data_IF_713651664534
#
_entry.id   IF_713651664534
#
_cell.length_a   1.000
_cell.length_b   1.000
_cell.length_c   1.000
_cell.angle_alpha   90.00
_cell.angle_beta   90.00
_cell.angle_gamma   90.00
#
_symmetry.space_group_name_H-M   'P 1'
#
loop_
_entity.id
_entity.type
_entity.pdbx_description
1 polymer ?
#
# COMPACT_ATOMS: atom_id res chain seq x y z
N UNK A 1 -13.91 -14.34 -5.96
CA UNK A 1 -13.91 -13.01 -6.22
C UNK A 1 -14.82 -12.51 -7.18
N UNK A 2 -15.04 -11.35 -7.21
CA UNK A 2 -16.01 -10.73 -8.50
C UNK A 2 -15.16 -10.55 -9.30
N UNK A 3 -15.44 -10.82 -10.17
CA UNK A 3 -14.83 -10.62 -12.00
C UNK A 3 -14.90 -9.30 -12.23
N UNK A 4 -13.41 -8.99 -12.41
CA UNK A 4 -12.90 -7.46 -12.71
C UNK A 4 -13.55 -7.17 -14.47
N UNK A 5 -14.25 -6.31 -14.98
CA UNK A 5 -14.29 -6.02 -16.31
C UNK A 5 -12.78 -5.60 -16.81
N UNK A 6 -12.18 -5.49 -17.53
CA UNK A 6 -10.97 -5.41 -18.37
C UNK A 6 -10.94 -4.84 -20.00
N UNK A 7 -11.84 -5.11 -20.58
CA UNK A 7 -13.08 -4.04 -21.37
C UNK A 7 -14.29 -4.65 -22.10
N UNK A 8 -14.58 -4.01 -22.93
CA UNK A 8 -15.58 -4.00 -23.98
C UNK A 8 -15.21 -3.41 -25.18
N UNK A 9 -15.60 -4.51 -26.05
CA UNK A 9 -15.99 -4.28 -27.77
C UNK A 9 -16.84 -4.57 -28.00
N UNK A 10 -17.67 -3.28 -28.82
CA UNK A 10 -18.44 -3.34 -29.78
C UNK A 10 -18.40 -4.07 -30.90
N UNK A 11 -19.04 -5.15 -31.94
CA UNK A 11 -18.75 -5.90 -32.94
C UNK A 11 -20.05 -6.28 -33.59
N UNK A 12 -20.88 -6.06 -34.56
CA UNK A 12 -21.56 -6.75 -35.49
C UNK A 12 -23.14 -6.60 -34.08
N UNK A 13 -23.38 -5.30 -33.95
CA UNK A 13 -23.86 -5.01 -32.93
C UNK A 13 -24.46 -5.67 -31.92
N UNK A 14 -22.96 -5.92 -31.34
CA UNK A 14 -22.92 -6.96 -29.80
C UNK A 14 -21.72 -6.03 -29.27
N UNK A 15 -22.12 -5.71 -27.84
CA UNK A 15 -21.51 -5.49 -26.47
C UNK A 15 -20.88 -6.57 -26.25
N UNK A 16 -19.32 -6.89 -26.31
CA UNK A 16 -18.75 -8.37 -25.65
C UNK A 16 -18.25 -7.41 -24.76
N UNK A 17 -18.60 -7.85 -22.92
CA UNK A 17 -17.74 -8.29 -22.26
C UNK A 17 -16.43 -9.30 -21.83
N UNK A 18 -15.13 -8.17 -21.27
CA UNK A 18 -14.38 -9.35 -20.97
C UNK A 18 -14.05 -8.93 -19.85
N UNK A 19 -13.96 -10.09 -18.63
CA UNK A 19 -12.81 -10.25 -17.62
C UNK A 19 -11.68 -10.84 -17.12
N UNK A 20 -11.59 -10.40 -16.57
CA UNK A 20 -9.57 -10.90 -15.83
C UNK A 20 -9.59 -12.17 -16.39
N UNK A 21 -10.63 -12.79 -15.91
CA UNK A 21 -10.32 -14.31 -15.96
C UNK A 21 -10.74 -14.82 -17.44
N UNK A 22 -10.51 -13.82 -18.53
CA UNK A 22 -11.06 -13.92 -19.87
C UNK A 22 -12.52 -14.65 -20.06
N UNK A 23 -13.19 -14.74 -18.77
CA UNK A 23 -14.74 -14.93 -19.63
C UNK A 23 -15.68 -13.58 -19.80
N UNK A 24 -16.26 -14.33 -21.14
CA UNK A 24 -16.96 -13.43 -21.88
C UNK A 24 -18.45 -13.44 -21.79
N UNK A 25 -19.15 -12.19 -21.56
CA UNK A 25 -20.53 -11.65 -21.54
C UNK A 25 -20.61 -11.13 -22.81
N UNK A 26 -21.80 -11.49 -23.94
CA UNK A 26 -21.90 -10.20 -24.77
C UNK A 26 -23.56 -9.97 -24.26
N UNK A 27 -24.01 -8.78 -24.93
CA UNK A 27 -24.82 -8.10 -24.91
C UNK A 27 -25.50 -7.58 -26.10
N UNK A 28 -26.79 -7.88 -26.38
CA UNK A 28 -27.70 -7.10 -27.70
C UNK A 28 -27.50 -5.37 -27.67
N UNK A 29 -26.68 -5.13 -28.58
CA UNK A 29 -27.33 -3.55 -28.71
C UNK A 29 -28.81 -3.26 -29.03
N UNK A 30 -29.00 -2.59 -28.32
CA UNK A 30 -30.72 -1.91 -28.91
C UNK A 30 -31.21 -0.70 -29.66
N UNK A 31 -31.90 -0.50 -30.43
CA UNK A 31 -31.66 1.22 -30.71
C UNK A 31 -32.90 1.66 -30.47
N UNK A 32 -33.64 2.69 -29.52
CA UNK A 32 -34.57 3.40 -29.77
C UNK A 32 -34.99 4.79 -29.81
N UNK A 33 -35.58 5.97 -30.75
CA UNK A 33 -35.42 7.31 -30.84
C UNK A 33 -34.01 7.70 -30.75
N UNK A 34 -32.85 6.96 -31.45
CA UNK A 34 -31.56 7.39 -31.72
C UNK A 34 -30.84 7.42 -30.56
N UNK A 35 -31.32 6.52 -29.78
CA UNK A 35 -30.53 6.07 -28.48
C UNK A 35 -29.87 4.31 -28.35
N UNK A 36 -28.98 3.79 -28.38
CA UNK A 36 -28.36 2.93 -28.64
C UNK A 36 -27.92 2.12 -26.65
N UNK A 37 -28.24 1.58 -26.34
CA UNK A 37 -28.59 0.81 -24.90
C UNK A 37 -28.17 -0.69 -24.97
N UNK A 38 -27.82 -0.96 -23.97
CA UNK A 38 -27.88 -2.92 -24.02
C UNK A 38 -28.52 -2.90 -22.38
N UNK A 39 -29.45 -4.30 -21.94
CA UNK A 39 -29.81 -4.51 -20.73
C UNK A 39 -28.73 -5.55 -19.95
N UNK A 40 -28.10 -4.92 -19.04
CA UNK A 40 -27.32 -5.84 -18.56
C UNK A 40 -27.61 -5.74 -16.77
N UNK A 41 -28.09 -6.98 -16.20
CA UNK A 41 -28.28 -6.88 -14.25
C UNK A 41 -29.97 -6.35 -14.55
N UNK A 42 -30.41 -6.85 -15.50
CA UNK A 42 -31.98 -5.47 -15.38
C UNK A 42 -31.96 -4.46 -15.09
N UNK A 43 -31.08 -3.76 -15.68
CA UNK A 43 -30.66 -2.47 -15.65
C UNK A 43 -30.07 -1.94 -17.07
N UNK A 44 -31.18 -0.82 -17.51
CA UNK A 44 -30.41 -0.29 -18.71
C UNK A 44 -29.11 0.61 -18.93
N UNK A 45 -28.40 0.13 -19.84
CA UNK A 45 -27.11 1.02 -19.99
C UNK A 45 -27.01 1.72 -21.39
N UNK A 46 -26.99 2.80 -21.51
CA UNK A 46 -27.05 3.94 -22.35
C UNK A 46 -25.64 4.48 -22.88
N UNK A 47 -25.48 3.90 -24.42
CA UNK A 47 -23.74 3.47 -24.91
C UNK A 47 -23.78 5.47 -25.17
N UNK A 48 -22.52 5.86 -24.78
CA UNK A 48 -22.11 7.09 -25.18
C UNK A 48 -20.69 7.22 -25.93
N UNK A 49 -21.05 7.12 -27.67
CA UNK A 49 -20.19 7.21 -28.59
C UNK A 49 -19.34 7.86 -29.11
N UNK A 50 -19.54 9.43 -28.57
CA UNK A 50 -18.67 10.72 -28.88
C UNK A 50 -19.03 11.76 -28.14
N UNK A 51 -17.66 12.42 -27.45
CA UNK A 51 -18.30 13.75 -26.76
C UNK A 51 -18.77 14.58 -26.95
N UNK A 52 -19.26 14.69 -27.68
CA UNK A 52 -20.72 15.61 -28.26
C UNK A 52 -22.06 15.05 -27.36
N UNK A 53 -22.38 14.24 -27.33
CA UNK A 53 -23.56 13.38 -26.43
C UNK A 53 -22.99 12.81 -25.01
N UNK A 54 -21.89 13.44 -24.50
CA UNK A 54 -21.51 13.71 -23.00
C UNK A 54 -20.99 14.86 -22.68
N UNK A 55 -21.05 15.76 -23.76
CA UNK A 55 -20.94 17.24 -23.00
C UNK A 55 -22.93 17.56 -22.85
N UNK A 56 -23.58 17.35 -23.97
CA UNK A 56 -25.07 17.53 -23.50
C UNK A 56 -25.75 17.10 -22.25
N UNK A 57 -25.21 16.03 -21.76
CA UNK A 57 -25.28 15.49 -20.66
C UNK A 57 -24.57 15.97 -19.09
N UNK A 58 -23.59 17.03 -19.47
CA UNK A 58 -22.69 17.47 -18.31
C UNK A 58 -23.61 18.49 -17.71
N UNK A 59 -24.52 19.20 -17.93
CA UNK A 59 -25.67 20.25 -17.70
C UNK A 59 -26.39 19.46 -16.54
N UNK A 60 -27.15 17.98 -16.80
CA UNK A 60 -28.27 17.78 -15.99
C UNK A 60 -27.24 16.85 -15.03
N UNK A 61 -25.59 16.43 -14.97
CA UNK A 61 -25.39 15.42 -14.49
C UNK A 61 -25.65 14.11 -14.51
N UNK A 62 -26.67 13.68 -14.98
CA UNK A 62 -26.86 12.16 -14.96
C UNK A 62 -25.99 11.50 -15.93
N UNK A 63 -25.15 10.52 -15.73
CA UNK A 63 -24.05 9.48 -16.25
C UNK A 63 -24.29 8.15 -15.72
N UNK A 64 -25.51 7.67 -14.90
CA UNK A 64 -25.91 6.51 -14.18
C UNK A 64 -26.17 5.27 -15.25
N UNK A 65 -25.46 4.42 -15.50
CA UNK A 65 -25.56 3.35 -16.33
C UNK A 65 -24.90 3.91 -17.51
N UNK A 66 -23.91 4.88 -17.97
CA UNK A 66 -23.50 4.75 -19.09
C UNK A 66 -22.19 4.15 -19.50
N UNK A 67 -22.47 3.87 -20.75
CA UNK A 67 -21.10 2.74 -21.10
C UNK A 67 -20.44 4.12 -21.93
N UNK A 68 -19.15 4.88 -22.02
CA UNK A 68 -18.59 5.42 -23.17
C UNK A 68 -17.61 4.67 -23.78
N UNK A 69 -17.74 4.92 -25.27
CA UNK A 69 -17.29 4.06 -25.99
C UNK A 69 -16.02 4.46 -26.99
N UNK A 70 -16.00 6.02 -26.46
CA UNK A 70 -14.70 7.02 -26.83
C UNK A 70 -13.79 7.76 -25.42
N UNK A 71 -13.28 8.23 -25.96
CA UNK A 71 -12.35 8.78 -24.57
C UNK A 71 -13.07 9.96 -24.31
N UNK A 72 -13.02 10.02 -23.07
CA UNK A 72 -14.25 11.12 -22.32
C UNK A 72 -12.72 12.46 -21.85
N UNK A 73 -13.48 13.71 -22.81
CA UNK A 73 -12.35 14.93 -21.96
C UNK A 73 -13.83 16.00 -21.03
N UNK A 74 -14.01 15.17 -19.88
CA UNK A 74 -14.02 16.18 -18.64
C UNK A 74 -13.34 17.86 -18.17
N UNK A 75 -11.98 18.10 -19.19
CA UNK A 75 -11.07 18.60 -18.33
C UNK A 75 -11.43 20.18 -18.27
N UNK A 76 -11.16 20.95 -17.32
CA UNK A 76 -11.71 21.61 -16.78
C UNK A 76 -13.00 22.37 -16.83
N UNK A 77 -13.95 21.31 -16.93
CA UNK A 77 -15.64 21.49 -16.82
C UNK A 77 -16.05 21.56 -15.28
N UNK A 78 -17.47 22.53 -15.00
CA UNK A 78 -17.62 22.13 -13.59
C UNK A 78 -19.04 21.51 -13.77
N UNK A 79 -19.04 20.65 -12.81
CA UNK A 79 -20.72 19.89 -12.43
C UNK A 79 -21.10 21.21 -11.51
N UNK A 80 -22.24 22.02 -11.92
CA UNK A 80 -22.82 22.66 -10.50
C UNK A 80 -24.50 21.76 -10.01
N UNK A 81 -24.25 21.01 -10.79
CA UNK A 81 -25.31 19.85 -9.97
C UNK A 81 -24.42 18.28 -9.17
N UNK A 82 -25.27 17.42 -9.07
CA UNK A 82 -24.88 16.27 -8.34
C UNK A 82 -24.59 15.44 -9.70
N UNK A 83 -23.22 15.09 -9.89
CA UNK A 83 -23.00 14.00 -11.14
C UNK A 83 -23.11 12.99 -10.83
N UNK A 84 -23.88 12.15 -11.44
CA UNK A 84 -24.07 10.65 -10.77
C UNK A 84 -23.14 9.47 -12.01
N UNK A 85 -21.99 9.21 -11.88
CA UNK A 85 -21.37 8.23 -12.74
C UNK A 85 -21.56 7.02 -11.41
N UNK A 86 -23.02 6.42 -10.87
CA UNK A 86 -22.78 5.60 -10.69
C UNK A 86 -23.02 4.55 -11.69
N UNK A 87 -22.29 3.24 -11.96
CA UNK A 87 -22.50 1.53 -12.26
C UNK A 87 -21.46 2.09 -13.69
N UNK A 88 -21.25 3.50 -13.93
CA UNK A 88 -20.71 3.83 -15.40
C UNK A 88 -19.74 3.18 -15.78
N UNK A 89 -19.45 2.94 -16.86
CA UNK A 89 -18.28 1.96 -17.32
C UNK A 89 -17.27 3.09 -18.72
N UNK A 90 -16.58 3.45 -18.08
CA UNK A 90 -15.41 3.94 -19.15
C UNK A 90 -14.67 2.98 -20.25
N UNK A 91 -14.78 2.41 -20.74
CA UNK A 91 -13.85 1.78 -21.72
C UNK A 91 -12.86 2.57 -22.56
N UNK A 92 -12.55 3.77 -22.56
CA UNK A 92 -11.46 4.42 -23.36
C UNK A 92 -10.86 5.28 -22.04
N UNK A 93 -9.70 5.99 -22.11
CA UNK A 93 -9.46 6.93 -21.31
C UNK A 93 -10.61 8.10 -20.62
N UNK A 94 -10.54 8.40 -19.12
CA UNK A 94 -11.26 8.84 -18.59
C UNK A 94 -10.40 10.36 -18.05
N UNK A 95 -10.85 11.35 -18.74
CA UNK A 95 -10.20 12.45 -18.37
C UNK A 95 -11.07 13.90 -17.74
N UNK A 96 -10.86 13.71 -16.30
CA UNK A 96 -11.28 14.67 -15.47
C UNK A 96 -10.83 15.73 -14.87
N UNK A 97 -9.25 15.94 -15.60
CA UNK A 97 -8.14 16.74 -15.19
C UNK A 97 -9.14 18.48 -15.04
N UNK A 98 -8.56 18.69 -13.52
CA UNK A 98 -8.65 20.52 -13.65
C UNK A 98 -9.94 20.72 -13.66
N UNK A 99 -10.91 19.19 -13.40
CA UNK A 99 -12.66 19.50 -13.16
C UNK A 99 -13.02 19.54 -12.33
N UNK A 100 -14.16 20.48 -11.77
CA UNK A 100 -14.54 21.08 -10.55
C UNK A 100 -16.40 20.30 -10.40
N UNK A 101 -16.17 19.50 -9.16
CA UNK A 101 -17.57 18.89 -8.81
C UNK A 101 -17.60 19.51 -7.78
N UNK A 102 -18.85 20.88 -7.83
CA UNK A 102 -19.23 21.70 -6.80
C UNK A 102 -20.33 21.49 -6.04
N UNK A 103 -20.74 19.97 -6.23
CA UNK A 103 -21.69 19.21 -5.36
C UNK A 103 -21.54 17.90 -4.86
N UNK A 104 -22.00 16.94 -4.45
CA UNK A 104 -21.14 15.10 -4.40
C UNK A 104 -21.25 14.93 -5.55
N UNK A 105 -20.33 14.18 -5.54
CA UNK A 105 -19.70 13.38 -6.83
C UNK A 105 -19.75 11.97 -6.72
N UNK A 106 -20.52 10.94 -7.57
CA UNK A 106 -20.87 9.80 -7.71
C UNK A 106 -20.13 8.95 -8.53
N UNK A 107 -19.35 8.48 -8.48
CA UNK A 107 -18.54 6.87 -8.79
C UNK A 107 -18.77 5.68 -8.00
N UNK A 108 -20.06 5.24 -7.45
CA UNK A 108 -20.47 4.01 -7.03
C UNK A 108 -20.17 2.99 -8.25
N UNK A 109 -19.62 1.92 -8.35
CA UNK A 109 -19.45 0.75 -8.76
C UNK A 109 -19.16 1.21 -10.26
N UNK A 110 -18.27 2.70 -10.75
CA UNK A 110 -17.77 3.15 -11.62
C UNK A 110 -16.65 2.14 -12.36
N UNK A 111 -16.35 2.14 -13.08
CA UNK A 111 -15.64 0.75 -13.95
C UNK A 111 -14.70 1.96 -14.83
N UNK A 112 -13.62 1.71 -14.53
CA UNK A 112 -12.22 2.47 -15.83
C UNK A 112 -11.18 1.26 -16.25
N UNK A 113 -11.49 1.18 -17.43
CA UNK A 113 -10.96 0.01 -18.14
C UNK A 113 -9.44 0.68 -18.51
N UNK A 114 -9.30 2.06 -18.72
CA UNK A 114 -8.39 2.71 -19.31
C UNK A 114 -7.58 3.89 -17.81
N UNK A 115 -7.24 4.76 -18.47
CA UNK A 115 -6.56 5.28 -17.67
C UNK A 115 -7.52 6.31 -17.13
N UNK A 116 -7.38 6.50 -15.82
CA UNK A 116 -8.70 7.90 -15.00
C UNK A 116 -7.70 8.91 -14.36
N UNK A 117 -8.11 9.93 -15.34
CA UNK A 117 -7.21 10.99 -14.79
C UNK A 117 -8.21 11.94 -14.02
N UNK A 118 -8.18 12.22 -12.84
CA UNK A 118 -8.27 13.26 -12.04
C UNK A 118 -7.53 14.26 -11.73
N UNK A 119 -6.71 14.49 -12.45
CA UNK A 119 -5.82 15.54 -12.04
C UNK A 119 -5.78 16.53 -11.85
N UNK A 120 -5.50 17.52 -10.55
CA UNK A 120 -5.60 18.69 -10.70
C UNK A 120 -7.61 18.92 -10.05
N UNK A 121 -8.46 18.11 -10.46
CA UNK A 121 -9.35 17.57 -9.54
C UNK A 121 -9.73 18.49 -8.73
N UNK A 122 -11.11 19.16 -7.98
CA UNK A 122 -11.49 19.84 -7.30
C UNK A 122 -12.97 19.03 -6.75
N UNK A 123 -12.58 18.65 -5.67
CA UNK A 123 -14.42 17.77 -4.94
C UNK A 123 -14.39 18.76 -3.70
N UNK A 124 -15.29 19.91 -3.83
CA UNK A 124 -16.39 20.63 -2.83
C UNK A 124 -16.51 20.04 -2.02
N UNK A 125 -17.41 18.94 -1.92
CA UNK A 125 -18.78 17.96 -1.56
C UNK A 125 -17.84 16.83 -1.44
N UNK A 126 -18.69 15.74 -1.21
CA UNK A 126 -18.29 14.29 -0.82
C UNK A 126 -17.76 13.94 -1.87
N UNK A 127 -16.60 12.81 -2.28
CA UNK A 127 -16.00 12.42 -3.40
C UNK A 127 -16.85 10.88 -3.42
N UNK A 128 -17.68 9.99 -4.02
CA UNK A 128 -17.92 8.51 -3.42
C UNK A 128 -17.39 7.88 -4.85
N UNK A 129 -16.28 6.89 -4.37
CA UNK A 129 -15.57 5.95 -5.19
C UNK A 129 -15.60 4.45 -5.25
N UNK A 130 -16.85 4.44 -3.95
CA UNK A 130 -17.47 2.81 -3.56
C UNK A 130 -17.36 1.85 -4.34
N UNK A 131 -16.31 0.88 -4.04
CA UNK A 131 -16.05 -0.51 -5.04
C UNK A 131 -16.06 -0.55 -6.63
N UNK A 132 -15.56 1.43 -6.95
CA UNK A 132 -14.72 1.56 -8.45
C UNK A 132 -13.55 0.48 -8.45
N UNK A 133 -13.69 0.56 -9.59
CA UNK A 133 -12.83 -0.25 -10.52
C UNK A 133 -11.39 0.77 -11.34
N UNK A 134 -10.54 0.43 -10.98
CA UNK A 134 -9.20 1.08 -11.63
C UNK A 134 -8.07 0.34 -12.07
N UNK A 135 -8.88 -0.36 -13.48
CA UNK A 135 -8.26 -1.25 -14.17
C UNK A 135 -6.35 -0.99 -14.70
N UNK A 136 -6.25 0.19 -14.79
CA UNK A 136 -5.17 1.09 -15.12
C UNK A 136 -4.67 1.82 -14.45
N UNK A 137 -3.65 3.17 -13.96
CA UNK A 137 -3.44 3.99 -13.48
C UNK A 137 -4.39 4.68 -13.05
N UNK A 138 -5.09 5.04 -11.71
CA UNK A 138 -5.91 6.06 -11.28
C UNK A 138 -4.85 7.72 -11.09
N UNK A 139 -4.95 8.43 -11.59
CA UNK A 139 -4.14 10.11 -11.27
C UNK A 139 -4.97 11.16 -10.64
N UNK A 140 -4.46 11.10 -9.21
CA UNK A 140 -5.37 12.08 -8.09
C UNK A 140 -4.31 13.00 -7.82
N UNK A 141 -3.15 13.01 -8.80
CA UNK A 141 -2.44 14.10 -8.46
C UNK A 141 -2.94 15.39 -8.57
N UNK A 142 -2.07 16.06 -7.49
CA UNK A 142 -2.18 17.83 -6.84
C UNK A 142 -4.02 17.67 -6.81
N UNK A 143 -4.97 16.93 -6.33
CA UNK A 143 -6.67 16.70 -6.67
C UNK A 143 -6.91 17.19 -4.96
N UNK A 144 -7.74 17.73 -4.84
CA UNK A 144 -8.66 18.52 -3.89
C UNK A 144 -9.81 17.59 -3.30
N UNK A 145 -9.52 17.62 -2.08
CA UNK A 145 -10.90 17.02 -1.73
C UNK A 145 -10.92 17.88 -0.48
N UNK A 146 -12.46 18.79 -0.67
CA UNK A 146 -12.71 19.65 0.53
C UNK A 146 -13.77 18.43 1.86
N UNK A 147 -13.71 17.96 1.14
CA UNK A 147 -14.36 16.77 2.14
C UNK A 147 -14.01 15.45 2.05
N UNK A 148 -14.75 14.33 2.65
CA UNK A 148 -14.44 12.71 2.25
C UNK A 148 -14.30 12.37 0.66
N UNK A 149 -13.08 11.50 0.53
CA UNK A 149 -12.70 10.43 -0.40
C UNK A 149 -13.27 9.23 -0.03
N UNK A 150 -14.28 8.66 -0.45
CA UNK A 150 -14.75 7.21 -0.65
C UNK A 150 -13.97 6.29 -1.40
N UNK A 151 -13.02 5.62 -1.13
CA UNK A 151 -12.80 4.32 -1.93
C UNK A 151 -13.03 3.30 -1.32
N UNK A 152 -14.11 2.79 0.01
CA UNK A 152 -14.25 1.71 0.27
C UNK A 152 -14.73 0.40 -0.67
N UNK A 153 -13.94 -0.54 -0.80
CA UNK A 153 -14.30 -1.51 -1.02
C UNK A 153 -13.78 -1.33 -2.64
N UNK A 154 -13.34 -0.23 -3.06
CA UNK A 154 -12.41 -0.28 -4.00
C UNK A 154 -11.08 -1.27 -4.62
N UNK A 155 -11.09 -0.89 -6.33
CA UNK A 155 -9.99 -2.14 -6.69
C UNK A 155 -9.37 -1.22 -7.30
N UNK A 156 -7.63 -1.30 -6.95
CA UNK A 156 -6.61 -0.75 -7.87
C UNK A 156 -6.02 -1.66 -8.42
N UNK A 157 -5.56 -1.89 -9.47
CA UNK A 157 -4.79 -2.87 -10.71
C UNK A 157 -3.73 -2.44 -10.72
N UNK A 158 -3.64 -1.02 -10.97
CA UNK A 158 -2.08 -0.52 -11.10
C UNK A 158 -1.73 1.00 -10.30
N UNK A 159 -0.75 1.29 -10.60
CA UNK A 159 -0.36 2.05 -9.59
C UNK A 159 -1.48 3.49 -9.28
N UNK A 160 -1.72 4.32 -8.17
CA UNK A 160 -2.82 5.11 -7.64
C UNK A 160 -1.90 6.19 -7.28
N UNK A 161 -1.94 7.63 -7.99
CA UNK A 161 -1.07 8.20 -7.78
C UNK A 161 -1.62 9.51 -7.02
N UNK A 162 -1.49 9.83 -5.62
CA UNK A 162 -2.33 11.06 -4.93
C UNK A 162 -1.12 11.94 -4.37
N UNK A 163 -0.68 12.17 -5.22
CA UNK A 163 1.17 12.81 -4.71
C UNK A 163 0.28 14.40 -4.60
N UNK A 164 0.94 15.27 -4.07
CA UNK A 164 0.14 16.21 -4.08
C UNK A 164 -1.16 16.80 -3.36
N UNK A 165 -2.03 15.94 -3.21
CA UNK A 165 -3.45 15.86 -3.07
C UNK A 165 -3.36 16.73 -1.94
N UNK A 166 -4.50 17.46 -1.73
CA UNK A 166 -4.86 17.83 -0.32
C UNK A 166 -6.56 17.44 -0.19
N UNK A 167 -6.61 16.73 1.42
CA UNK A 167 -7.60 16.06 1.96
C UNK A 167 -8.15 16.53 3.27
N UNK A 168 -8.62 17.18 2.96
CA UNK A 168 -9.41 17.80 4.41
C UNK A 168 -10.70 16.83 5.09
N UNK A 169 -11.43 16.32 4.48
CA UNK A 169 -11.80 15.27 5.25
C UNK A 169 -11.09 13.83 5.44
N UNK A 170 -12.00 13.02 5.76
CA UNK A 170 -11.50 11.40 5.33
C UNK A 170 -10.97 10.29 4.24
N UNK A 171 -10.03 10.44 3.96
CA UNK A 171 -9.50 9.36 3.18
C UNK A 171 -9.64 8.41 3.55
N UNK A 172 -10.52 7.51 2.47
CA UNK A 172 -11.07 6.01 2.97
C UNK A 172 -10.94 5.06 2.11
N UNK A 173 -9.72 4.12 2.35
CA UNK A 173 -9.52 3.18 1.70
C UNK A 173 -9.98 1.57 2.31
N UNK A 174 -10.79 1.64 3.21
CA UNK A 174 -11.66 0.59 4.16
C UNK A 174 -11.73 -0.67 2.99
N UNK A 175 -11.41 -2.05 3.57
CA UNK A 175 -12.01 -3.08 2.49
C UNK A 175 -11.54 -2.91 0.61
N UNK A 176 -10.23 -1.96 0.71
CA UNK A 176 -9.22 -1.97 -0.80
C UNK A 176 -8.54 -3.45 0.14
N UNK A 177 -8.27 -3.98 -1.07
CA UNK A 177 -7.69 -5.19 -0.85
C UNK A 177 -6.20 -4.95 -0.63
N UNK A 178 -5.71 -4.74 -1.55
CA UNK A 178 -4.09 -4.00 -2.07
C UNK A 178 -4.27 -2.70 -2.64
N UNK A 179 -3.18 -1.86 -2.39
CA UNK A 179 -3.26 -0.65 -2.82
C UNK A 179 -1.71 -0.44 -3.32
N UNK A 180 -1.51 0.36 -4.63
CA UNK A 180 0.27 0.76 -4.90
C UNK A 180 -0.04 2.04 -4.65
N UNK A 181 0.22 2.50 -3.75
CA UNK A 181 -0.04 4.18 -3.24
C UNK A 181 1.10 5.16 -3.70
N UNK A 182 1.13 6.00 -4.04
CA UNK A 182 1.77 7.49 -3.83
C UNK A 182 0.92 8.59 -3.48
N UNK A 183 1.86 9.21 -2.03
CA UNK A 183 1.17 10.29 -1.52
C UNK A 183 1.96 10.98 -1.28
N UNK A 184 3.20 11.84 -2.17
CA UNK A 184 4.61 12.66 -1.79
C UNK A 184 3.87 13.90 -1.87
N UNK A 185 4.12 14.33 -0.87
CA UNK A 185 3.86 15.96 -0.70
C UNK A 185 1.76 16.39 -0.18
N UNK A 186 1.23 14.53 -0.41
CA UNK A 186 0.27 15.35 0.12
C UNK A 186 -0.37 15.45 1.54
N UNK A 187 -1.50 16.46 1.53
CA UNK A 187 -1.42 17.01 2.88
C UNK A 187 -3.29 16.15 3.07
N UNK A 188 -2.29 14.95 4.26
CA UNK A 188 -3.39 14.14 4.45
C UNK A 188 -3.95 13.65 6.49
N UNK A 189 -4.78 14.23 7.01
CA UNK A 189 -4.92 14.02 8.09
C UNK A 189 -5.23 12.46 8.90
N UNK A 190 -6.50 11.97 8.14
CA UNK A 190 -7.37 11.18 8.59
C UNK A 190 -7.70 9.78 7.65
N UNK A 191 -6.68 8.69 7.18
CA UNK A 191 -6.85 7.64 6.37
C UNK A 191 -7.74 6.72 7.35
N UNK A 192 -8.83 6.35 6.64
CA UNK A 192 -9.49 4.62 6.84
C UNK A 192 -8.74 4.04 6.47
N UNK A 193 -8.05 2.92 6.59
CA UNK A 193 -7.47 1.99 5.64
C UNK A 193 -8.25 0.01 6.40
N UNK A 194 -8.58 -0.27 7.22
CA UNK A 194 -9.12 -1.70 7.73
C UNK A 194 -7.63 -2.18 7.60
N UNK A 195 -7.90 -3.69 6.83
CA UNK A 195 -6.99 -4.38 6.91
C UNK A 195 -6.21 -4.40 5.65
N UNK A 196 -6.34 -3.05 4.60
CA UNK A 196 -5.77 -3.06 3.50
C UNK A 196 -4.14 -3.07 3.30
N UNK A 197 -3.81 -3.68 2.36
CA UNK A 197 -2.02 -3.85 2.17
C UNK A 197 -1.67 -2.57 1.18
N UNK A 198 -1.03 -1.54 2.14
CA UNK A 198 -0.45 -0.64 1.19
C UNK A 198 1.21 -1.36 0.98
N UNK A 199 1.64 -0.79 -0.38
CA UNK A 199 2.74 -0.94 -1.32
C UNK A 199 3.45 0.37 -1.87
N UNK A 200 4.18 0.79 -1.70
CA UNK A 200 5.07 1.77 -2.05
C UNK A 200 6.29 1.84 -2.27
N UNK A 201 6.93 2.21 -3.17
CA UNK A 201 8.44 2.69 -4.18
C UNK A 201 9.06 3.81 -3.20
N UNK A 202 8.07 4.87 -2.89
CA UNK A 202 8.55 6.35 -2.11
C UNK A 202 8.52 6.27 -0.50
N UNK A 203 9.43 6.94 -0.33
CA UNK A 203 10.00 6.58 1.40
C UNK A 203 9.36 8.04 2.08
N UNK A 204 8.44 9.23 0.98
CA UNK A 204 7.54 10.17 1.73
C UNK A 204 6.85 9.51 1.97
N UNK A 205 5.84 8.45 1.22
CA UNK A 205 4.45 8.34 0.78
C UNK A 205 4.48 7.45 2.53
N UNK A 206 5.47 6.23 2.39
CA UNK A 206 5.62 5.53 3.76
C UNK A 206 5.77 6.32 5.43
N UNK A 207 6.35 7.54 5.41
CA UNK A 207 6.57 8.58 5.90
C UNK A 207 4.96 9.45 6.70
N UNK A 208 4.08 9.57 5.28
CA UNK A 208 3.05 10.27 5.57
C UNK A 208 1.84 9.10 6.01
N UNK A 209 2.07 7.91 5.49
CA UNK A 209 1.34 6.95 6.11
C UNK A 209 1.69 6.43 7.71
N UNK A 210 3.03 6.37 8.09
CA UNK A 210 3.10 6.16 9.12
C UNK A 210 2.76 7.74 10.34
N UNK A 211 3.16 8.72 9.91
CA UNK A 211 2.09 9.82 10.71
C UNK A 211 0.53 9.99 10.93
N UNK A 212 0.23 9.50 9.77
CA UNK A 212 -1.67 9.39 9.96
C UNK A 212 -1.85 8.71 11.10
N UNK A 213 -1.52 7.07 10.64
CA UNK A 213 -1.28 6.04 11.67
C UNK A 213 -0.86 6.40 13.26
N UNK A 214 0.27 7.14 13.40
CA UNK A 214 0.42 7.55 14.81
C UNK A 214 -0.48 8.67 15.54
N UNK A 215 -0.92 9.47 14.17
CA UNK A 215 -2.22 10.92 14.93
C UNK A 215 -3.39 9.91 15.15
N UNK A 216 -3.92 8.72 14.60
CA UNK A 216 -4.79 7.87 15.11
C UNK A 216 -4.54 7.06 15.84
N UNK A 217 -3.78 6.88 16.38
CA UNK A 217 -3.14 6.27 17.74
C UNK A 217 -2.97 4.30 17.47
N UNK A 218 -2.89 3.83 15.79
CA UNK A 218 -2.69 2.91 15.49
C UNK A 218 -0.78 2.53 15.65
N UNK A 219 -0.67 2.30 16.40
CA UNK A 219 0.67 1.83 16.72
C UNK A 219 1.17 0.35 15.94
N UNK A 220 0.38 -0.41 15.49
CA UNK A 220 0.65 -1.43 15.01
C UNK A 220 0.88 -0.76 13.33
N UNK A 221 0.04 -0.41 12.80
CA UNK A 221 -0.13 0.15 11.51
C UNK A 221 1.43 1.40 11.21
N UNK A 222 1.48 1.98 12.08
CA UNK A 222 2.53 2.81 12.41
C UNK A 222 4.31 2.21 12.22
N UNK A 223 4.18 0.74 12.68
CA UNK A 223 5.65 0.21 12.92
C UNK A 223 5.68 -0.55 11.29
N UNK A 224 4.40 -1.00 10.83
CA UNK A 224 4.52 -1.77 9.16
C UNK A 224 5.21 -0.76 8.81
N UNK A 225 4.34 0.61 8.70
CA UNK A 225 4.91 1.17 7.50
C UNK A 225 6.57 1.87 7.60
N UNK A 226 6.62 2.01 9.26
CA UNK A 226 8.08 2.10 9.63
C UNK A 226 8.83 0.83 8.38
N UNK A 227 8.66 -0.17 8.83
CA UNK A 227 9.13 -1.19 8.82
C UNK A 227 9.42 -0.93 6.82
N UNK A 228 8.78 -0.89 6.19
CA UNK A 228 8.34 -0.98 4.54
C UNK A 228 9.30 -0.17 4.71
N UNK A 229 9.32 1.82 5.22
CA UNK A 229 10.53 2.40 4.84
C UNK A 229 11.26 2.12 4.68
N UNK A 230 11.94 1.63 5.84
CA UNK A 230 13.78 0.46 6.24
C UNK A 230 13.67 -0.38 5.30
N UNK A 231 13.04 -0.98 4.54
CA UNK A 231 13.39 -1.59 3.54
C UNK A 231 13.43 -0.99 2.46
N UNK A 232 12.59 0.02 1.64
CA UNK A 232 12.90 0.62 0.82
C UNK A 232 13.88 1.10 0.63
N UNK A 233 14.52 2.49 1.67
CA UNK A 233 15.71 2.76 2.24
C UNK A 233 16.66 2.10 1.38
N UNK A 234 16.60 0.61 2.32
CA UNK A 234 17.88 -0.45 2.41
C UNK A 234 17.76 -1.16 0.70
N UNK A 235 17.52 -1.13 -0.14
CA UNK A 235 17.75 -1.14 -1.22
C UNK A 235 17.93 -0.15 -1.80
N UNK A 236 18.10 1.15 -1.67
CA UNK A 236 18.70 2.49 -2.88
C UNK A 236 19.66 2.43 -2.04
N UNK A 237 19.91 2.10 -0.96
CA UNK A 237 21.69 2.99 -0.07
C UNK A 237 22.64 2.15 -1.36
N UNK A 238 23.32 2.73 -1.69
CA UNK A 238 24.75 2.39 -2.10
C UNK A 238 25.52 1.38 -0.85
N UNK A 239 26.84 0.49 -1.33
CA UNK A 239 27.41 -0.10 -0.51
C UNK A 239 28.14 0.76 0.78
N UNK A 240 28.32 0.66 2.44
CA UNK A 240 28.60 1.18 2.45
C UNK A 240 28.17 1.04 4.29
N UNK A 241 28.91 1.84 5.11
CA UNK A 241 28.67 1.41 6.58
C UNK A 241 27.38 1.28 6.71
N UNK A 242 26.36 2.45 6.24
CA UNK A 242 24.94 2.36 6.84
C UNK A 242 23.80 1.45 6.07
N UNK A 243 24.73 0.71 4.92
CA UNK A 243 23.84 -0.48 4.36
C UNK A 243 24.05 -1.83 5.47
N UNK A 244 25.44 -1.89 5.89
CA UNK A 244 25.84 -2.83 6.77
C UNK A 244 25.40 -2.54 8.58
N UNK A 245 24.66 -1.12 8.67
CA UNK A 245 24.20 -1.37 10.02
C UNK A 245 22.75 -1.51 9.53
N UNK A 246 21.76 -1.24 8.62
CA UNK A 246 20.77 -1.39 8.28
C UNK A 246 20.37 -2.47 8.48
N UNK A 247 21.43 -3.57 7.57
CA UNK A 247 21.39 -5.10 6.91
C UNK A 247 21.65 -5.66 8.31
N UNK A 248 22.06 -5.32 9.32
CA UNK A 248 22.22 -6.08 10.60
C UNK A 248 20.81 -5.51 11.16
N UNK A 249 20.52 -4.31 11.41
CA UNK A 249 19.78 -4.27 12.05
C UNK A 249 18.25 -5.08 11.43
N UNK A 250 18.05 -5.23 10.38
CA UNK A 250 17.20 -6.31 9.25
C UNK A 250 17.18 -7.73 9.60
N UNK A 251 18.18 -8.03 9.65
CA UNK A 251 18.82 -9.79 9.75
C UNK A 251 18.30 -9.88 11.47
N UNK A 252 18.93 -8.91 12.84
CA UNK A 252 18.36 -9.28 13.83
C UNK A 252 17.55 -8.66 14.65
N UNK A 253 16.46 -8.04 13.69
CA UNK A 253 15.42 -7.78 14.44
C UNK A 253 14.46 -7.32 13.45
N UNK A 254 14.57 -6.92 12.55
CA UNK A 254 13.66 -6.66 11.22
C UNK A 254 13.68 -5.66 11.53
N UNK A 255 14.38 -4.61 11.95
CA UNK A 255 14.18 -2.88 12.07
C UNK A 255 13.43 -3.08 13.55
N UNK A 256 13.68 -3.61 14.60
CA UNK A 256 13.30 -3.72 15.68
C UNK A 256 11.85 -4.08 15.48
N UNK A 257 11.12 -4.31 14.16
CA UNK A 257 9.66 -4.59 14.85
C UNK A 257 9.35 -6.32 15.29
N UNK A 258 10.07 -7.54 15.63
CA UNK A 258 9.98 -8.89 16.22
C UNK A 258 11.02 -9.00 16.88
N UNK A 259 10.44 -8.77 18.31
CA UNK A 259 11.34 -9.36 19.56
C UNK A 259 11.51 -10.55 19.72
N UNK A 260 10.47 -11.55 18.84
CA UNK A 260 10.69 -12.91 18.44
C UNK A 260 12.15 -13.33 17.53
N UNK A 261 12.10 -12.69 16.45
CA UNK A 261 13.48 -12.57 15.36
C UNK A 261 15.00 -12.04 16.17
N UNK A 262 14.70 -11.16 16.86
CA UNK A 262 15.59 -10.32 17.53
C UNK A 262 16.28 -11.48 18.87
N UNK A 263 15.22 -12.15 19.72
CA UNK A 263 15.58 -13.50 20.47
C UNK A 263 16.37 -14.43 20.22
N UNK A 264 15.59 -15.21 19.08
CA UNK A 264 15.77 -16.05 18.08
C UNK A 264 17.82 -15.82 17.83
N UNK A 265 17.98 -15.19 16.77
CA UNK A 265 19.04 -14.66 16.53
C UNK A 265 20.58 -14.23 17.60
N UNK A 266 19.40 -13.92 18.29
CA UNK A 266 20.63 -13.70 19.65
C UNK A 266 21.28 -15.29 20.42
N UNK A 267 20.33 -15.85 20.57
CA UNK A 267 20.09 -17.08 20.71
C UNK A 267 21.35 -18.08 20.19
N UNK A 268 21.18 -17.93 18.97
CA UNK A 268 21.68 -18.64 18.03
C UNK A 268 23.37 -17.92 17.54
N UNK A 269 23.56 -16.86 18.14
CA UNK A 269 24.59 -16.47 17.42
C UNK A 269 25.25 -16.80 18.99
N UNK A 270 24.83 -16.59 20.27
CA UNK A 270 25.13 -17.06 21.39
C UNK A 270 25.79 -18.88 21.25
N UNK A 271 25.02 -19.16 20.68
CA UNK A 271 25.58 -20.88 20.48
C UNK A 271 26.92 -21.09 19.26
N UNK A 272 26.87 -20.48 18.15
CA UNK A 272 27.76 -20.75 17.42
C UNK A 272 28.82 -20.14 18.02
N UNK A 273 29.06 -18.73 18.65
CA UNK A 273 30.40 -18.57 19.28
C UNK A 273 30.76 -19.54 20.71
N UNK A 274 29.69 -19.89 21.13
CA UNK A 274 30.06 -21.49 22.30
C UNK A 274 30.97 -22.06 21.52
N UNK A 275 30.03 -22.90 20.71
CA UNK A 275 30.49 -23.90 19.67
C UNK A 275 31.88 -23.68 19.00
N UNK A 276 31.91 -22.76 18.29
CA UNK A 276 33.22 -22.03 17.59
C UNK A 276 34.49 -22.16 18.48
N UNK A 277 34.48 -21.74 20.38
CA UNK A 277 35.24 -21.73 20.97
C UNK A 277 35.45 -22.86 21.55
N UNK A 278 34.50 -23.44 22.00
CA UNK A 278 33.97 -24.87 22.88
C UNK A 278 34.47 -26.49 22.22
N UNK A 279 33.83 -26.30 20.65
CA UNK A 279 34.31 -27.40 19.90
C UNK A 279 33.13 -28.55 20.21
N UNK A 280 31.74 -28.39 20.39
CA UNK A 280 30.77 -29.33 20.59
C UNK A 280 30.82 -29.62 22.04
N UNK A 281 31.61 -29.40 23.11
CA UNK A 281 32.17 -29.97 24.55
C UNK A 281 30.98 -29.03 25.15
N UNK A 282 30.61 -29.62 26.23
CA UNK A 282 29.12 -29.17 26.82
C UNK A 282 28.89 -29.48 28.37
N UNK A 283 29.51 -28.86 29.22
CA UNK A 283 28.93 -29.06 30.49
C UNK A 283 27.79 -27.89 30.92
N UNK A 284 26.64 -27.77 31.62
CA UNK A 284 25.47 -26.94 31.55
C UNK A 284 26.10 -25.67 32.34
N UNK A 285 27.28 -25.61 33.63
CA UNK A 285 27.96 -24.43 34.39
C UNK A 285 28.67 -23.74 33.18
N UNK A 286 30.20 -24.26 32.19
CA UNK A 286 30.32 -23.53 31.37
C UNK A 286 29.55 -22.45 30.27
N UNK A 287 28.29 -23.27 29.68
CA UNK A 287 27.38 -22.65 29.43
C UNK A 287 26.59 -21.54 29.64
N UNK A 288 25.78 -21.78 31.43
CA UNK A 288 25.85 -20.81 31.93
C UNK A 288 26.53 -19.54 31.81
N UNK A 289 28.04 -19.83 32.51
CA UNK A 289 29.16 -18.83 32.68
C UNK A 289 29.15 -18.05 30.90
N UNK A 290 29.06 -18.46 30.00
CA UNK A 290 29.35 -18.17 28.48
C UNK A 290 28.52 -17.03 28.60
N UNK A 291 26.84 -17.21 28.67
CA UNK A 291 25.79 -16.68 28.58
C UNK A 291 25.81 -15.44 29.41
N UNK A 292 26.36 -15.62 30.37
CA UNK A 292 26.21 -14.02 31.34
C UNK A 292 26.71 -13.16 30.75
N UNK A 293 26.06 -12.06 30.45
CA UNK A 293 26.73 -10.60 30.42
C UNK A 293 28.18 -10.31 31.09
N UNK A 294 28.04 -10.43 32.61
CA UNK A 294 28.73 -9.96 32.87
C UNK A 294 30.11 -10.62 33.26
N UNK A 295 30.31 -11.84 32.39
CA UNK A 295 31.69 -12.74 32.34
C UNK A 295 32.40 -11.96 31.50
N UNK A 296 33.28 -11.85 31.88
CA UNK A 296 34.68 -11.49 30.94
C UNK A 296 35.83 -12.11 30.90
N UNK A 297 36.28 -13.24 31.70
CA UNK A 297 37.54 -14.02 31.86
C UNK A 297 37.07 -15.37 30.82
N UNK A 298 37.50 -15.36 29.88
CA UNK A 298 37.63 -16.66 29.11
C UNK A 298 38.30 -17.73 29.32
N UNK A 299 39.24 -17.25 30.06
CA UNK A 299 40.30 -18.01 30.81
C UNK A 299 39.60 -18.84 32.14
N UNK A 300 38.89 -17.66 32.78
CA UNK A 300 37.91 -18.52 34.37
C UNK A 300 36.26 -19.19 33.43
N UNK A 301 35.93 -19.45 32.24
CA UNK A 301 34.40 -19.46 31.89
C UNK A 301 35.37 -20.95 31.24
N UNK A 302 36.24 -21.19 30.50
CA UNK A 302 36.73 -22.69 29.63
C UNK A 302 38.24 -23.22 30.45
N UNK A 303 38.03 -22.97 31.82
CA UNK A 303 39.19 -23.98 32.87
C UNK A 303 39.34 -25.10 32.60
N UNK A 304 38.40 -26.39 32.24
CA UNK A 304 38.48 -27.39 32.09
C UNK A 304 38.76 -27.72 30.04
N UNK A 305 38.75 -26.62 29.40
CA UNK A 305 38.61 -27.10 27.87
C UNK A 305 40.01 -27.78 27.68
N UNK A 306 39.68 -28.59 26.90
CA UNK A 306 41.12 -29.85 26.55
C UNK A 306 41.99 -29.16 25.62
N UNK A 307 42.01 -28.64 24.73
CA UNK A 307 42.34 -27.37 24.21
C UNK A 307 43.42 -26.09 24.42
N UNK A 308 44.14 -25.96 25.42
CA UNK A 308 44.33 -24.52 25.62
C UNK A 308 43.81 -23.35 24.84
N UNK A 309 42.83 -22.43 25.92
CA UNK A 309 42.50 -21.61 25.26
C UNK A 309 43.82 -20.70 24.21
N UNK A 310 43.65 -20.74 23.02
CA UNK A 310 44.15 -19.72 22.19
C UNK A 310 44.03 -18.40 21.63
N UNK A 311 44.91 -17.23 21.08
CA UNK A 311 44.90 -15.73 20.97
C UNK A 311 43.52 -15.75 19.66
N UNK A 312 43.24 -16.70 19.42
CA UNK A 312 42.42 -17.07 18.25
C UNK A 312 40.92 -16.64 19.25
N UNK A 313 40.91 -17.76 20.11
CA UNK A 313 39.40 -17.72 20.89
C UNK A 313 39.57 -16.11 21.86
N UNK A 314 39.94 -15.90 22.31
CA UNK A 314 40.44 -14.56 23.50
C UNK A 314 39.63 -13.66 22.30
N UNK A 315 40.20 -13.29 20.99
CA UNK A 315 39.44 -12.54 19.71
C UNK A 315 38.43 -12.89 19.40
N UNK A 316 37.77 -13.81 19.20
CA UNK A 316 36.10 -14.41 19.37
C UNK A 316 34.92 -14.07 20.26
N UNK A 317 35.85 -14.49 21.70
CA UNK A 317 34.96 -14.38 21.99
C UNK A 317 35.13 -11.81 23.32
N UNK A 318 35.91 -11.63 22.44
CA UNK A 318 35.83 -10.03 22.43
C UNK A 318 34.83 -9.90 21.38
N UNK A 319 34.73 -10.05 20.05
CA UNK A 319 33.73 -9.78 19.20
C UNK A 319 32.29 -10.43 19.48
N UNK A 320 32.06 -11.88 20.14
CA UNK A 320 31.13 -12.33 20.78
C UNK A 320 30.37 -11.74 21.94
N UNK A 321 31.28 -10.66 23.05
CA UNK A 321 30.78 -9.53 23.36
C UNK A 321 30.28 -8.36 23.19
N UNK A 322 30.78 -8.37 22.49
CA UNK A 322 30.76 -7.05 21.18
C UNK A 322 29.22 -6.86 21.17
N UNK A 323 29.21 -7.92 19.97
CA UNK A 323 27.82 -8.55 19.63
C UNK A 323 26.82 -8.44 20.52
N UNK A 324 26.96 -9.58 21.55
CA UNK A 324 26.11 -9.82 22.58
C UNK A 324 25.65 -8.17 23.33
N UNK A 325 26.44 -7.13 23.45
CA UNK A 325 25.78 -6.21 23.87
C UNK A 325 24.53 -5.45 22.67
N UNK A 326 25.30 -5.38 21.28
CA UNK A 326 24.55 -4.93 20.76
C UNK A 326 23.11 -5.30 20.25
N UNK A 327 23.41 -7.22 20.21
CA UNK A 327 21.86 -7.56 20.55
C UNK A 327 21.20 -7.70 21.35
N UNK A 328 21.40 -7.07 22.91
CA UNK A 328 20.60 -7.20 23.56
C UNK A 328 19.86 -5.77 23.44
N UNK A 329 20.80 -4.56 22.96
CA UNK A 329 19.97 -3.73 22.63
C UNK A 329 18.86 -3.59 21.23
N UNK A 330 19.26 -4.74 20.62
CA UNK A 330 18.00 -4.75 19.56
C UNK A 330 16.77 -5.35 20.22
N UNK A 331 17.17 -6.88 21.27
CA UNK A 331 15.98 -7.01 21.85
C UNK A 331 15.24 -6.13 22.42
N UNK A 332 16.14 -5.23 23.36
CA UNK A 332 15.40 -3.85 24.00
C UNK A 332 14.60 -3.13 23.36
N UNK A 333 15.08 -2.75 21.76
CA UNK A 333 14.20 -1.91 20.95
C UNK A 333 13.43 -2.89 20.51
N UNK A 334 13.06 -3.57 20.40
CA UNK A 334 12.48 -4.67 19.66
C UNK A 334 11.42 -4.69 20.56
N UNK A 335 11.20 -5.29 21.58
CA UNK A 335 10.37 -4.93 22.90
C UNK A 335 9.87 -3.90 23.28
N UNK A 336 10.22 -2.59 23.13
CA UNK A 336 9.71 -1.15 23.50
C UNK A 336 8.67 -1.13 22.33
N UNK A 337 9.03 -1.30 21.24
CA UNK A 337 8.35 -0.59 20.13
C UNK A 337 6.94 -2.09 20.05
N UNK A 338 7.43 -3.36 20.59
CA UNK A 338 6.03 -4.38 20.78
C UNK A 338 4.95 -4.08 22.04
N UNK A 339 5.49 -3.55 23.01
CA UNK A 339 4.66 -3.25 24.02
C UNK A 339 3.98 -2.13 23.63
N UNK A 340 4.24 -1.34 23.03
CA UNK A 340 3.30 0.03 22.61
C UNK A 340 2.32 -0.62 21.69
N UNK A 341 2.19 -1.46 21.28
CA UNK A 341 1.02 -2.54 20.88
C UNK A 341 -0.20 -2.89 21.67
N UNK A 342 0.46 -3.58 22.78
CA UNK A 342 -0.36 -3.93 23.91
C UNK A 342 -0.41 -2.66 24.53
#
# INVERSE_FOLDING_TARGET
MNKILISVVEKDNVLRFTSDDNSQKDFEIEGENGKRTIIKDNQIYYLIEDSLLAFERIKVGNFKHCIFLCDILFEGQNFYETPDFSHTIFTKNANFKKTTFTKNADFLNAVFTQGANFKDAIFTKNANFLSAIFTKNANFFSATFTQNADFYDATFNQDSDFGNTKIQGILNFTKVKKIKLDLQLAIVDRIEYGNTEFTSDNRETLLILKNVALKQNDQIRALEFHQQEYRTHFKNIKLGGDKLILGFEYWASNFGTSAIVATSRFIGVIMLFYILINGFEGDVKTIIDFILPTSYDIDSIFKNYIFNIQQCDRWLFLIYKTLQLIMIYEIIKSFRKFSRQL
#
